data_IF_828482720696
#
_entry.id   IF_828482720696
#
_cell.length_a   1.000
_cell.length_b   1.000
_cell.length_c   1.000
_cell.angle_alpha   90.00
_cell.angle_beta   90.00
_cell.angle_gamma   90.00
#
_symmetry.space_group_name_H-M   'P 1'
#
loop_
_entity.id
_entity.type
_entity.pdbx_description
1 polymer ?
#
# COMPACT_ATOMS: atom_id res chain seq x y z
N UNK A 1 18.79 0.83 -10.69
CA UNK A 1 18.21 0.20 -9.53
C UNK A 1 17.48 1.25 -8.46
N UNK A 2 16.54 1.58 -8.87
CA UNK A 2 15.69 2.65 -8.01
C UNK A 2 13.99 1.93 -7.75
N UNK A 3 14.14 0.70 -8.32
CA UNK A 3 12.33 0.08 -7.88
C UNK A 3 12.61 -0.35 -6.42
N UNK A 4 13.23 -1.00 -5.73
CA UNK A 4 13.34 -1.95 -4.11
C UNK A 4 13.08 -0.48 -3.27
N UNK A 5 13.22 0.93 -3.45
CA UNK A 5 13.16 1.50 -2.25
C UNK A 5 11.48 1.79 -2.51
N UNK A 6 10.91 2.03 -3.56
CA UNK A 6 9.73 2.65 -4.07
C UNK A 6 8.64 1.92 -3.30
N UNK A 7 8.60 0.63 -3.16
CA UNK A 7 7.95 -0.49 -2.79
C UNK A 7 7.61 -0.79 -1.27
N UNK A 8 9.09 -0.44 -0.13
CA UNK A 8 8.91 0.00 1.51
C UNK A 8 8.30 1.06 1.36
N UNK A 9 8.54 2.41 0.71
CA UNK A 9 7.80 3.50 0.63
C UNK A 9 6.68 3.37 0.98
N UNK A 10 5.90 3.15 -0.23
CA UNK A 10 4.70 2.61 -0.29
C UNK A 10 4.12 1.71 1.36
N UNK A 11 4.91 1.18 1.25
CA UNK A 11 4.25 0.19 2.62
C UNK A 11 4.30 0.53 4.31
N UNK A 12 5.12 1.83 4.12
CA UNK A 12 5.52 2.33 5.40
C UNK A 12 4.45 3.32 5.79
N UNK A 13 3.91 4.28 4.45
CA UNK A 13 2.47 5.10 4.36
C UNK A 13 1.34 4.30 3.95
N UNK A 14 0.88 3.34 3.83
CA UNK A 14 0.16 2.72 3.90
C UNK A 14 -0.11 2.04 5.53
N UNK A 15 0.94 1.89 6.08
CA UNK A 15 0.27 1.53 7.59
C UNK A 15 0.59 2.86 8.20
N UNK A 16 0.79 3.86 7.87
CA UNK A 16 0.96 5.03 8.54
C UNK A 16 -0.05 5.70 8.94
N UNK A 17 -0.78 5.94 10.14
CA UNK A 17 -2.14 7.08 10.55
C UNK A 17 -2.61 8.36 9.68
N UNK A 18 -1.05 9.05 9.29
CA UNK A 18 -1.30 10.19 8.59
C UNK A 18 -1.55 10.07 7.24
N UNK A 19 -1.51 8.62 6.52
CA UNK A 19 -1.80 8.39 5.43
C UNK A 19 -3.09 7.49 5.05
N UNK A 20 -4.04 7.84 6.26
CA UNK A 20 -5.18 7.39 6.68
C UNK A 20 -6.55 7.75 5.83
N UNK A 21 -6.23 8.34 5.19
CA UNK A 21 -6.96 9.45 4.07
C UNK A 21 -6.76 9.02 2.98
N UNK A 22 -5.41 8.79 2.55
CA UNK A 22 -4.89 8.89 0.77
C UNK A 22 -5.09 7.31 0.74
N UNK A 23 -5.91 6.95 -0.27
CA UNK A 23 -5.78 5.80 -1.04
C UNK A 23 -5.39 4.92 -1.74
N UNK A 24 -4.88 3.56 -1.80
CA UNK A 24 -4.00 2.72 -2.02
C UNK A 24 -3.39 3.04 -3.47
N UNK A 25 -4.35 3.28 -4.55
CA UNK A 25 -4.04 4.07 -5.83
C UNK A 25 -3.44 5.53 -5.75
N UNK A 26 -3.69 6.16 -4.76
CA UNK A 26 -2.93 7.24 -4.99
C UNK A 26 -1.25 7.46 -4.14
N UNK A 27 -1.25 6.18 -3.25
CA UNK A 27 -0.08 6.18 -2.85
C UNK A 27 0.90 5.53 -3.82
N UNK A 28 -0.13 4.57 -4.78
CA UNK A 28 0.76 4.06 -5.87
C UNK A 28 1.29 4.69 -7.12
N UNK A 29 0.48 5.65 -7.31
CA UNK A 29 0.81 6.87 -8.51
C UNK A 29 2.09 7.49 -7.36
N UNK A 30 1.90 8.16 -5.91
CA UNK A 30 3.14 8.89 -5.64
C UNK A 30 4.38 8.16 -5.91
N UNK A 31 4.50 6.56 -5.78
CA UNK A 31 5.77 5.81 -5.92
C UNK A 31 5.59 5.94 -7.71
N UNK A 32 4.70 6.13 -8.21
CA UNK A 32 5.53 6.75 -9.48
C UNK A 32 4.56 4.89 -10.57
N UNK A 33 3.92 4.20 -10.27
CA UNK A 33 3.08 3.63 -10.55
C UNK A 33 1.83 3.93 -11.29
N UNK A 34 1.93 3.81 -12.80
CA UNK A 34 0.65 4.58 -13.49
C UNK A 34 -0.62 3.19 -13.62
N UNK A 35 0.03 1.74 -13.27
CA UNK A 35 -1.07 0.47 -12.52
C UNK A 35 -0.87 0.14 -11.53
N UNK A 36 -2.00 0.34 -11.05
CA UNK A 36 -2.40 -0.97 -9.68
C UNK A 36 -1.90 -2.22 -9.73
N UNK A 37 -2.64 -2.57 -10.90
CA UNK A 37 -2.56 -4.09 -11.14
C UNK A 37 -0.81 -4.32 -11.28
N UNK A 38 -0.12 -3.67 -12.06
CA UNK A 38 1.20 -3.89 -12.03
C UNK A 38 1.86 -3.63 -10.45
N UNK A 39 1.44 -2.79 -10.07
CA UNK A 39 2.05 -2.50 -8.27
C UNK A 39 1.65 -3.98 -7.60
N UNK A 40 0.43 -3.94 -7.73
CA UNK A 40 0.14 -5.41 -6.93
C UNK A 40 0.55 -6.87 -7.18
N UNK A 41 0.96 -6.64 -8.22
CA UNK A 41 1.85 -8.20 -8.18
C UNK A 41 3.03 -7.88 -8.01
N UNK A 42 3.98 -6.80 -7.99
CA UNK A 42 4.95 -6.33 -7.85
C UNK A 42 5.46 -6.83 -6.35
N UNK A 43 4.51 -6.04 -5.56
CA UNK A 43 4.21 -5.39 -4.12
C UNK A 43 4.04 -6.53 -3.43
N UNK A 44 3.04 -7.57 -3.85
CA UNK A 44 2.73 -9.04 -3.67
C UNK A 44 4.03 -10.12 -3.88
N UNK A 45 4.69 -10.17 -4.65
CA UNK A 45 5.71 -10.73 -5.42
C UNK A 45 7.22 -10.34 -4.21
N UNK A 46 7.20 -9.27 -3.34
CA UNK A 46 7.69 -8.54 -2.73
C UNK A 46 7.98 -8.72 -1.21
N UNK A 47 6.86 -8.53 -0.89
CA UNK A 47 6.43 -8.78 0.44
C UNK A 47 5.07 -9.84 0.66
N UNK A 48 4.89 -10.76 -0.04
CA UNK A 48 3.90 -12.16 0.02
C UNK A 48 2.46 -11.50 0.47
N UNK A 49 2.05 -10.29 0.15
CA UNK A 49 0.86 -9.72 1.07
C UNK A 49 0.44 -8.42 -0.21
N UNK A 50 -0.71 -8.01 -0.39
CA UNK A 50 -1.41 -7.19 -0.93
C UNK A 50 -1.35 -5.80 -0.36
N UNK A 51 -0.58 -4.61 -0.66
CA UNK A 51 -1.21 -3.28 0.10
C UNK A 51 -2.87 -2.23 0.86
N UNK A 52 -3.11 -3.13 -0.44
CA UNK A 52 -4.86 -3.03 0.56
C UNK A 52 -4.71 -4.12 1.30
N UNK A 53 -4.60 -5.30 1.19
CA UNK A 53 -4.37 -5.98 2.68
C UNK A 53 -3.63 -5.56 3.95
N UNK A 54 -2.59 -5.08 4.04
CA UNK A 54 -1.95 -4.09 4.87
C UNK A 54 -2.59 -3.18 5.09
N UNK A 55 -3.58 -2.35 4.50
CA UNK A 55 -4.23 -1.48 4.82
C UNK A 55 -5.33 -1.86 5.45
N UNK A 56 -5.87 -3.18 4.96
CA UNK A 56 -7.34 -3.33 5.85
C UNK A 56 -6.60 -4.20 7.46
N UNK A 57 -5.60 -4.55 7.26
CA UNK A 57 -4.77 -5.40 8.63
C UNK A 57 -5.01 -3.91 9.45
N UNK A 58 -4.85 -3.11 8.92
CA UNK A 58 -5.02 -1.95 9.94
C UNK A 58 -6.34 -1.24 10.30
N UNK A 59 -7.03 -1.54 9.56
CA UNK A 59 -8.31 -0.76 9.84
C UNK A 59 -9.61 -1.87 10.14
N UNK A 60 -9.05 -3.23 10.42
CA UNK A 60 -9.48 -4.45 11.09
C UNK A 60 -9.26 -4.52 12.24
N UNK A 61 -7.49 -3.90 12.48
CA UNK A 61 -7.52 -3.27 13.85
C UNK A 61 -8.67 -1.98 14.31
N UNK A 62 -9.34 -1.52 13.45
CA UNK A 62 -10.37 -0.78 14.14
C UNK A 62 -11.65 -0.68 14.07
N UNK A 63 -11.51 -2.02 13.27
CA UNK A 63 -13.07 -2.21 13.64
C UNK A 63 -14.50 -1.72 13.04
N UNK A 64 -15.27 -2.47 12.48
CA UNK A 64 -16.60 -1.89 12.43
C UNK A 64 -17.49 -1.95 13.72
N UNK A 65 -17.26 -0.72 14.47
CA UNK A 65 -19.00 -0.28 15.69
C UNK A 65 -19.79 0.65 14.34
N UNK A 66 -20.93 -0.42 13.48
CA UNK A 66 -21.57 -0.13 12.73
C UNK A 66 -22.29 -0.85 11.51
#
# INVERSE_FOLDING_TARGET
MVVGWRLRDSLERLRDPDFAEVSVAEIAYQCGFNDLSTFYRRFRSQFGMTPVAARRARDAGRGPGG
#
